data_IF_410306945303
#
_entry.id   IF_410306945303
#
_cell.length_a   1.000
_cell.length_b   1.000
_cell.length_c   1.000
_cell.angle_alpha   90.00
_cell.angle_beta   90.00
_cell.angle_gamma   90.00
#
_symmetry.space_group_name_H-M   'P 1'
#
loop_
_entity.id
_entity.type
_entity.pdbx_description
1 polymer ?
#
# COMPACT_ATOMS: atom_id res chain seq x y z
N UNK A 1 6.74 10.90 15.64
CA UNK A 1 6.49 11.42 13.69
C UNK A 1 6.16 12.91 13.46
N UNK A 2 6.46 13.57 13.95
CA UNK A 2 6.95 15.45 13.56
C UNK A 2 7.82 15.77 12.87
N UNK A 3 8.97 15.29 14.05
CA UNK A 3 10.37 15.21 13.27
C UNK A 3 10.86 14.54 12.15
N UNK A 4 10.66 13.05 12.63
CA UNK A 4 10.93 12.06 12.05
C UNK A 4 9.77 11.41 10.17
N UNK A 5 8.52 11.97 10.25
CA UNK A 5 8.10 11.26 9.55
C UNK A 5 7.41 10.23 9.76
N UNK A 6 7.63 9.62 10.44
CA UNK A 6 7.20 8.19 10.70
C UNK A 6 7.10 7.77 12.44
N UNK A 7 6.46 6.99 12.98
CA UNK A 7 6.05 6.04 14.51
C UNK A 7 5.91 4.89 14.38
N UNK A 8 6.54 4.40 15.27
CA UNK A 8 6.32 3.08 15.54
C UNK A 8 5.81 2.65 16.70
N UNK A 9 4.42 1.83 17.35
CA UNK A 9 3.63 1.46 17.73
C UNK A 9 3.93 -0.34 17.97
N UNK A 10 5.02 -0.22 18.92
CA UNK A 10 5.06 -2.13 18.80
C UNK A 10 3.63 -2.54 19.96
N UNK A 11 3.15 -3.71 19.47
CA UNK A 11 2.20 -4.68 20.33
C UNK A 11 0.78 -3.50 20.24
N UNK A 12 0.60 -2.85 18.80
CA UNK A 12 -0.39 -2.07 18.71
C UNK A 12 -1.74 -2.72 18.35
N UNK A 13 -1.66 -3.82 17.88
CA UNK A 13 -2.65 -5.16 17.09
C UNK A 13 -2.43 -6.63 18.37
N UNK A 14 -2.95 -7.26 18.62
CA UNK A 14 -2.97 -8.48 19.34
C UNK A 14 -2.52 -9.82 18.35
N UNK A 15 -2.01 -10.99 18.83
CA UNK A 15 -1.30 -11.64 18.17
C UNK A 15 -2.62 -12.26 17.32
N UNK A 16 -4.39 -12.47 18.20
CA UNK A 16 -5.00 -12.96 17.07
C UNK A 16 -5.81 -12.15 16.02
N UNK A 17 -5.93 -10.39 16.85
CA UNK A 17 -6.39 -9.70 15.85
C UNK A 17 -5.19 -10.04 14.73
N UNK A 18 -3.79 -10.11 14.79
CA UNK A 18 -3.18 -10.28 13.08
C UNK A 18 -3.82 -12.08 12.67
N UNK A 19 -4.01 -12.92 13.18
CA UNK A 19 -4.34 -13.84 12.86
C UNK A 19 -5.65 -14.31 11.87
N UNK A 20 -6.29 -13.44 12.81
CA UNK A 20 -7.57 -13.48 12.15
C UNK A 20 -7.11 -12.63 10.47
N UNK A 21 -6.98 -11.39 10.48
CA UNK A 21 -6.35 -10.87 9.04
C UNK A 21 -5.86 -11.89 8.37
N UNK A 22 -4.92 -12.87 8.85
CA UNK A 22 -3.95 -13.40 7.95
C UNK A 22 -5.39 -14.91 7.38
N UNK A 23 -5.79 -15.12 8.29
CA UNK A 23 -6.85 -16.50 8.26
C UNK A 23 -7.93 -16.29 6.90
N UNK A 24 -8.37 -14.84 7.58
CA UNK A 24 -9.69 -14.06 6.47
C UNK A 24 -8.58 -13.74 4.66
N UNK A 25 -7.46 -13.51 4.86
CA UNK A 25 -6.99 -13.23 3.23
C UNK A 25 -6.73 -14.54 2.72
N UNK A 26 -6.33 -16.14 3.50
CA UNK A 26 -6.61 -17.32 3.10
C UNK A 26 -7.43 -17.84 2.52
N UNK A 27 -8.68 -17.88 2.92
CA UNK A 27 -10.17 -17.83 2.59
C UNK A 27 -10.88 -16.25 1.08
N UNK A 28 -9.97 -15.29 1.16
CA UNK A 28 -10.51 -14.50 0.04
C UNK A 28 -9.51 -15.33 -1.40
N UNK A 29 -8.38 -15.76 -1.06
CA UNK A 29 -7.32 -16.19 -1.87
C UNK A 29 -7.92 -17.74 -2.20
N UNK A 30 -8.69 -18.61 -1.22
CA UNK A 30 -9.45 -19.83 -2.02
C UNK A 30 -10.57 -19.56 -2.55
N UNK A 31 -11.13 -18.31 -3.09
CA UNK A 31 -12.15 -17.59 -3.53
C UNK A 31 -11.84 -17.01 -5.35
N UNK A 32 -10.52 -17.24 -4.90
CA UNK A 32 -10.25 -15.99 -6.18
C UNK A 32 -10.28 -16.82 -7.57
N UNK A 33 -10.93 -15.78 -8.14
CA UNK A 33 -10.77 -15.63 -9.86
C UNK A 33 -10.58 -14.97 -10.38
N UNK A 34 -9.50 -15.17 -11.36
CA UNK A 34 -8.61 -13.79 -11.96
C UNK A 34 -8.60 -14.49 -13.18
N UNK A 35 -9.39 -14.42 -14.31
CA UNK A 35 -8.79 -14.00 -15.40
C UNK A 35 -7.58 -14.10 -15.92
N UNK A 36 -7.44 -14.93 -16.98
CA UNK A 36 -5.47 -14.68 -17.33
C UNK A 36 -5.76 -13.53 -17.66
N UNK A 37 -6.04 -13.27 -18.72
CA UNK A 37 -5.96 -11.70 -19.69
C UNK A 37 -6.02 -10.25 -18.24
N UNK A 38 -5.92 -10.84 -17.14
CA UNK A 38 -6.70 -9.44 -16.00
C UNK A 38 -5.39 -10.12 -15.05
N UNK A 39 -4.85 -10.98 -15.13
CA UNK A 39 -3.47 -11.38 -14.28
C UNK A 39 -2.93 -9.98 -14.46
N UNK A 40 -2.16 -9.65 -13.68
CA UNK A 40 -0.87 -8.33 -13.60
C UNK A 40 -0.14 -8.64 -12.66
N UNK A 41 1.14 -8.12 -13.13
CA UNK A 41 2.59 -8.71 -12.21
C UNK A 41 2.34 -7.23 -11.76
N UNK A 42 3.11 -6.78 -10.30
CA UNK A 42 3.03 -5.71 -9.80
C UNK A 42 4.71 -5.33 -9.95
N UNK A 43 5.26 -4.01 -9.95
CA UNK A 43 6.25 -3.84 -9.92
C UNK A 43 6.52 -2.49 -9.48
N UNK A 44 7.40 -1.99 -8.57
CA UNK A 44 7.59 -0.21 -8.37
C UNK A 44 8.89 0.25 -9.39
N UNK A 45 9.77 -0.44 -10.17
CA UNK A 45 10.60 0.40 -11.06
C UNK A 45 9.74 0.92 -12.23
N UNK A 46 9.79 2.15 -12.33
CA UNK A 46 8.67 3.04 -13.40
C UNK A 46 8.60 2.43 -14.68
N UNK A 47 9.44 1.61 -15.30
CA UNK A 47 9.39 1.08 -16.81
C UNK A 47 8.35 0.45 -16.61
N UNK A 48 8.39 -0.66 -15.95
CA UNK A 48 7.57 -1.90 -15.24
C UNK A 48 6.77 -1.47 -14.85
N UNK A 49 6.73 -0.93 -14.19
CA UNK A 49 5.41 -0.35 -13.36
C UNK A 49 4.42 0.33 -14.25
N UNK A 50 4.90 0.98 -15.38
CA UNK A 50 4.08 1.76 -16.77
C UNK A 50 3.57 0.85 -17.79
N UNK A 51 4.63 -0.14 -17.66
CA UNK A 51 3.88 -1.50 -18.89
C UNK A 51 3.28 -2.58 -18.34
N UNK A 52 3.17 -2.64 -16.78
CA UNK A 52 2.61 -3.94 -16.48
C UNK A 52 1.12 -3.20 -15.88
N UNK A 53 1.14 -2.60 -14.20
CA UNK A 53 -0.30 -2.31 -13.82
C UNK A 53 -0.74 -0.75 -14.54
N UNK A 54 0.86 -0.24 -14.59
CA UNK A 54 0.02 1.66 -15.26
C UNK A 54 -0.70 1.12 -17.01
N UNK A 55 -0.37 0.26 -17.46
CA UNK A 55 -1.35 -0.13 -19.22
C UNK A 55 -2.87 -0.67 -18.38
N UNK A 56 -2.84 -1.25 -17.18
CA UNK A 56 -4.15 -2.25 -16.81
C UNK A 56 -5.62 -1.45 -16.61
N UNK A 57 -6.63 -1.24 -17.43
CA UNK A 57 -7.68 -1.48 -16.55
C UNK A 57 -8.52 -1.94 -15.21
N UNK A 58 -7.58 -3.02 -15.38
CA UNK A 58 -7.71 -4.06 -14.14
C UNK A 58 -7.11 -3.44 -12.80
N UNK A 59 -5.79 -2.57 -12.86
CA UNK A 59 -5.26 -1.92 -11.67
C UNK A 59 -6.10 -0.35 -11.81
N UNK A 60 -6.48 -0.17 -12.55
CA UNK A 60 -6.91 1.72 -12.54
C UNK A 60 -8.02 1.64 -12.09
N UNK A 61 -9.54 0.47 -12.44
CA UNK A 61 -10.35 0.67 -11.42
C UNK A 61 -10.67 -0.53 -10.40
N UNK A 62 -9.28 -0.41 -9.72
CA UNK A 62 -8.92 -1.49 -8.51
C UNK A 62 -9.78 -1.05 -7.19
N UNK A 63 -9.91 0.90 -7.27
CA UNK A 63 -9.78 1.46 -5.86
C UNK A 63 -11.06 0.76 -5.23
N UNK A 64 -12.31 0.41 -5.40
CA UNK A 64 -13.69 0.03 -5.19
C UNK A 64 -13.49 -1.38 -5.03
N UNK A 65 -12.75 -2.04 -5.08
CA UNK A 65 -12.84 -3.25 -5.72
C UNK A 65 -11.81 -3.94 -4.66
N UNK A 66 -12.06 -5.22 -4.83
CA UNK A 66 -10.64 -6.42 -4.04
C UNK A 66 -10.32 -7.05 -5.28
N UNK A 67 -8.68 -6.79 -5.74
CA UNK A 67 -8.45 -7.36 -6.60
C UNK A 67 -7.03 -7.70 -6.65
N UNK A 68 -6.33 -8.62 -7.34
CA UNK A 68 -5.30 -9.34 -6.90
C UNK A 68 -3.89 -8.84 -7.98
N UNK A 69 -3.01 -8.54 -7.37
CA UNK A 69 -1.77 -8.65 -8.50
C UNK A 69 -0.64 -9.60 -7.77
N UNK A 70 0.44 -9.90 -9.12
CA UNK A 70 1.12 -10.83 -8.66
C UNK A 70 2.64 -10.68 -8.76
N UNK A 71 3.60 -11.57 -7.71
CA UNK A 71 4.88 -11.32 -8.19
C UNK A 71 4.95 -11.12 -9.27
N UNK A 72 6.54 -10.71 -9.44
CA UNK A 72 7.03 -10.78 -11.33
C UNK A 72 7.37 -12.00 -11.00
N UNK A 73 7.53 -12.38 -12.77
CA UNK A 73 7.67 -13.77 -13.38
C UNK A 73 7.14 -15.18 -12.52
N UNK A 74 6.09 -15.00 -11.91
CA UNK A 74 5.21 -15.87 -11.61
C UNK A 74 4.30 -16.47 -12.87
N UNK A 75 4.30 -16.13 -14.13
CA UNK A 75 2.95 -16.24 -15.16
C UNK A 75 3.68 -16.18 -16.08
N UNK A 76 3.48 -17.26 -17.30
CA UNK A 76 3.85 -17.45 -18.24
C UNK A 76 3.13 -16.31 -19.40
N UNK A 77 3.51 -16.23 -20.55
CA UNK A 77 3.16 -15.53 -21.56
C UNK A 77 1.13 -15.80 -21.71
N UNK A 78 1.20 -16.30 -21.69
CA UNK A 78 -0.41 -17.25 -21.61
C UNK A 78 -1.03 -16.33 -20.15
N UNK A 79 -0.52 -15.92 -19.28
CA UNK A 79 -1.00 -15.67 -17.98
C UNK A 79 -1.48 -16.93 -16.96
N UNK A 80 -0.86 -17.91 -17.48
CA UNK A 80 -0.96 -19.04 -16.76
C UNK A 80 0.39 -19.17 -15.45
N UNK A 81 -0.37 -19.61 -14.10
CA UNK A 81 0.46 -19.63 -12.70
C UNK A 81 1.82 -20.98 -13.23
N UNK A 82 2.99 -20.11 -12.99
CA UNK A 82 4.37 -21.27 -12.87
C UNK A 82 4.62 -21.64 -11.71
N UNK A 83 3.77 -21.13 -10.84
CA UNK A 83 3.99 -21.85 -9.30
C UNK A 83 2.44 -21.55 -8.34
N UNK A 84 2.24 -22.27 -7.99
CA UNK A 84 1.45 -21.98 -6.62
C UNK A 84 0.62 -21.06 -6.60
N UNK A 85 -0.59 -20.67 -7.21
CA UNK A 85 -1.44 -19.43 -7.40
C UNK A 85 -1.17 -18.43 -5.71
N UNK A 86 -1.47 -19.49 -4.70
CA UNK A 86 -1.39 -18.82 -3.43
C UNK A 86 0.28 -17.96 -3.15
N UNK A 87 1.02 -18.59 -3.59
CA UNK A 87 2.05 -18.06 -3.63
C UNK A 87 2.53 -17.32 -4.49
N UNK A 88 2.13 -17.12 -5.33
CA UNK A 88 2.43 -16.01 -6.55
C UNK A 88 1.81 -14.81 -6.23
N UNK A 89 0.82 -14.24 -5.37
CA UNK A 89 0.36 -13.13 -5.03
C UNK A 89 1.14 -12.04 -3.98
N UNK A 90 1.67 -10.62 -4.55
CA UNK A 90 1.83 -9.66 -3.98
C UNK A 90 1.73 -8.75 -3.28
N UNK A 91 0.21 -8.93 -3.38
CA UNK A 91 -0.78 -7.79 -2.66
C UNK A 91 -2.20 -8.21 -3.32
N UNK A 92 -2.91 -8.06 -2.47
CA UNK A 92 -4.56 -7.51 -2.65
C UNK A 92 -5.14 -6.06 -2.33
N UNK A 93 -5.49 -5.30 -3.02
CA UNK A 93 -5.98 -4.23 -2.76
C UNK A 93 -7.29 -3.67 -3.96
N UNK A 94 -7.93 -2.91 -3.99
CA UNK A 94 -7.42 -1.80 -2.85
C UNK A 94 -8.66 -1.45 -1.86
N UNK A 95 -9.74 -2.01 -1.64
CA UNK A 95 -10.95 -1.75 -0.56
C UNK A 95 -11.04 -2.56 0.46
N UNK A 96 -10.42 -3.79 0.87
CA UNK A 96 -10.42 -4.28 1.89
C UNK A 96 -10.96 -4.13 3.22
N UNK A 97 -10.73 -2.92 3.76
CA UNK A 97 -11.05 -2.06 4.47
C UNK A 97 -12.81 -1.46 4.15
N UNK A 98 -13.50 -1.63 3.24
CA UNK A 98 -15.03 -1.46 2.79
C UNK A 98 -15.64 -2.49 2.58
N UNK A 99 -14.86 -3.71 1.78
CA UNK A 99 -15.59 -4.80 1.30
C UNK A 99 -15.49 -5.87 2.58
N UNK A 100 -14.52 -6.25 2.80
CA UNK A 100 -14.30 -7.45 3.82
C UNK A 100 -14.68 -7.33 5.32
N UNK A 101 -15.42 -7.61 6.34
CA UNK A 101 -16.04 -7.36 7.85
C UNK A 101 -14.48 -7.32 8.56
N UNK A 102 -13.99 -8.87 8.12
CA UNK A 102 -12.50 -8.87 8.93
C UNK A 102 -11.35 -7.41 9.36
N UNK A 103 -11.47 -7.11 7.93
CA UNK A 103 -10.20 -5.74 7.76
C UNK A 103 -11.28 -4.19 7.94
N UNK A 104 -12.20 -4.38 7.64
CA UNK A 104 -13.41 -3.16 7.98
C UNK A 104 -13.53 -2.92 9.67
N UNK A 105 -13.71 -4.09 10.49
CA UNK A 105 -13.40 -3.76 11.86
C UNK A 105 -12.14 -3.65 12.29
N UNK A 106 -11.07 -4.23 11.81
CA UNK A 106 -9.71 -3.78 12.24
C UNK A 106 -9.38 -2.29 11.99
N UNK A 107 -9.60 -2.00 10.76
CA UNK A 107 -9.29 -0.22 10.11
C UNK A 107 -10.37 0.39 11.19
N UNK A 108 -11.22 0.19 11.51
CA UNK A 108 -12.31 1.31 11.74
C UNK A 108 -12.40 0.58 13.62
N UNK A 109 -11.62 -0.09 13.92
CA UNK A 109 -11.78 -0.02 15.47
C UNK A 109 -11.30 0.70 16.70
N UNK A 110 -11.96 0.77 17.88
CA UNK A 110 -12.07 1.95 18.30
C UNK A 110 -10.66 2.43 18.76
N UNK A 111 -9.43 1.63 18.74
CA UNK A 111 -8.21 2.18 19.35
C UNK A 111 -6.97 2.62 17.98
N UNK A 112 -7.94 2.16 16.47
CA UNK A 112 -7.23 3.39 15.00
C UNK A 112 -8.24 4.39 15.51
N UNK A 113 -9.44 4.26 15.67
CA UNK A 113 -10.15 6.14 15.65
C UNK A 113 -9.64 6.72 17.00
N UNK A 114 -8.99 6.26 18.43
CA UNK A 114 -8.25 6.84 19.08
C UNK A 114 -7.16 7.68 18.66
N UNK A 115 -6.51 6.41 18.04
CA UNK A 115 -5.10 7.20 17.60
C UNK A 115 -5.07 8.36 16.41
N UNK A 116 -6.20 8.42 15.49
CA UNK A 116 -6.57 9.48 14.69
C UNK A 116 -7.09 10.56 15.07
N UNK A 117 -7.98 10.59 16.67
CA UNK A 117 -7.63 11.82 17.11
C UNK A 117 -6.95 12.17 18.19
N UNK A 118 -5.43 11.77 18.50
CA UNK A 118 -4.25 11.71 19.07
C UNK A 118 -4.21 12.41 18.38
N UNK A 119 -3.91 11.99 17.36
CA UNK A 119 -3.13 12.44 15.99
C UNK A 119 -3.47 13.84 15.45
N UNK A 120 -4.93 14.39 15.62
CA UNK A 120 -5.45 15.88 15.86
C UNK A 120 -6.29 16.10 14.09
N UNK A 121 -6.40 14.43 13.85
CA UNK A 121 -7.27 14.23 12.86
C UNK A 121 -9.11 14.51 13.39
N UNK A 122 -9.68 15.33 12.39
CA UNK A 122 -10.57 15.75 12.42
C UNK A 122 -12.00 15.40 11.43
N UNK A 123 -11.68 14.85 10.53
CA UNK A 123 -12.39 14.51 9.34
C UNK A 123 -11.41 13.44 8.57
N UNK A 124 -11.20 12.30 8.72
CA UNK A 124 -10.06 11.09 8.56
C UNK A 124 -11.45 10.41 7.13
N UNK A 125 -10.71 10.26 6.43
CA UNK A 125 -11.47 9.33 5.57
C UNK A 125 -10.22 8.09 5.13
N UNK A 126 -10.92 6.97 4.70
CA UNK A 126 -9.75 5.76 4.16
C UNK A 126 -9.99 5.72 2.72
N UNK A 127 -8.69 6.26 2.45
CA UNK A 127 -8.43 6.04 0.69
C UNK A 127 -8.45 4.76 0.05
N UNK A 128 -7.57 3.96 0.75
CA UNK A 128 -7.60 2.25 0.01
C UNK A 128 -6.92 1.83 1.01
N UNK A 129 -6.80 0.47 1.32
CA UNK A 129 -6.30 -0.88 1.81
C UNK A 129 -5.06 -1.53 0.72
N UNK A 130 -4.51 -2.02 1.42
CA UNK A 130 -3.79 -3.35 0.98
C UNK A 130 -3.08 -4.86 1.62
N UNK A 131 -3.43 -6.26 1.60
CA UNK A 131 -2.72 -6.84 2.42
C UNK A 131 -1.78 -7.39 0.94
N UNK A 132 -0.18 -7.07 1.53
CA UNK A 132 1.27 -7.59 0.57
C UNK A 132 1.48 -8.69 1.59
N UNK A 133 1.89 -9.41 0.29
CA UNK A 133 2.51 -11.27 1.25
C UNK A 133 4.27 -10.87 1.39
N UNK A 134 4.54 -10.41 0.64
CA UNK A 134 5.90 -9.76 0.49
C UNK A 134 6.94 -11.97 0.69
N UNK A 135 6.67 -12.24 -0.47
CA UNK A 135 6.75 -14.00 -0.74
C UNK A 135 8.05 -14.50 -0.48
N UNK A 136 8.15 -15.50 0.52
CA UNK A 136 9.56 -16.02 0.05
C UNK A 136 10.60 -16.02 -0.95
N UNK A 137 11.69 -15.50 -0.94
CA UNK A 137 12.70 -15.77 -2.00
C UNK A 137 12.15 -14.78 -2.90
N UNK A 138 10.77 -14.55 -3.43
CA UNK A 138 10.35 -14.10 -4.42
C UNK A 138 9.95 -12.36 -4.58
N UNK A 139 9.58 -12.31 -3.24
CA UNK A 139 8.73 -10.60 -2.83
C UNK A 139 9.65 -9.87 -3.62
N UNK A 140 9.23 -9.21 -4.63
CA UNK A 140 10.04 -8.01 -4.81
C UNK A 140 9.99 -6.80 -3.91
N UNK A 141 11.19 -6.44 -4.46
CA UNK A 141 11.44 -5.11 -3.77
C UNK A 141 10.15 -3.82 -4.15
N UNK A 142 10.27 -3.00 -2.79
CA UNK A 142 9.28 -1.29 -3.50
C UNK A 142 10.85 -0.54 -2.96
N UNK A 143 10.78 -0.39 -4.37
CA UNK A 143 11.61 1.07 -4.74
C UNK A 143 11.68 2.58 -4.01
N UNK A 144 12.69 2.98 -3.50
CA UNK A 144 12.38 4.38 -2.98
C UNK A 144 11.17 5.30 -3.60
N UNK A 145 10.29 5.71 -2.02
CA UNK A 145 9.17 6.53 -2.80
C UNK A 145 8.22 7.13 -1.66
N UNK A 146 7.79 8.14 -2.07
CA UNK A 146 6.72 9.30 -0.74
C UNK A 146 5.05 8.54 -1.30
N UNK A 147 4.77 8.06 -0.53
CA UNK A 147 2.99 7.91 -0.81
C UNK A 147 2.64 8.89 -1.82
N UNK A 148 2.71 10.49 -1.39
CA UNK A 148 1.86 10.86 -1.61
C UNK A 148 2.10 11.42 -2.81
N UNK A 149 3.34 10.83 -3.61
CA UNK A 149 3.20 10.40 -5.39
C UNK A 149 2.42 9.87 -5.84
N UNK A 150 1.82 9.21 -4.99
CA UNK A 150 0.49 8.59 -5.60
C UNK A 150 -0.97 8.76 -5.09
N UNK A 151 -0.54 9.57 -4.07
CA UNK A 151 -2.17 10.24 -3.09
C UNK A 151 -1.81 11.39 -2.79
N UNK A 152 -2.18 11.82 -3.85
CA UNK A 152 -2.14 13.74 -4.10
C UNK A 152 -2.93 14.26 -3.57
N UNK A 153 -2.89 15.28 -2.67
CA UNK A 153 -3.59 16.09 -1.91
C UNK A 153 -3.12 18.01 -1.95
N UNK A 154 -4.39 18.65 -1.67
CA UNK A 154 -4.50 19.99 -1.67
C UNK A 154 -4.68 20.40 -0.59
N UNK A 155 -3.74 21.12 0.64
CA UNK A 155 -2.68 21.11 0.52
C UNK A 155 -2.18 19.59 0.83
N UNK A 156 -0.57 19.55 0.44
CA UNK A 156 -0.18 18.58 0.95
C UNK A 156 0.30 18.20 2.59
N UNK A 157 0.62 17.02 2.76
CA UNK A 157 1.01 16.34 4.38
C UNK A 157 -0.44 16.06 4.61
N UNK A 158 -1.54 15.56 4.14
CA UNK A 158 -2.94 14.99 4.33
C UNK A 158 -3.21 14.11 4.37
N UNK A 159 -2.16 13.17 3.66
CA UNK A 159 -2.35 11.68 3.66
C UNK A 159 -1.22 11.03 4.59
N UNK A 160 -1.77 9.61 5.56
CA UNK A 160 -0.92 9.17 6.80
C UNK A 160 -1.48 7.28 6.42
N UNK A 161 -0.28 6.62 6.62
CA UNK A 161 -0.40 5.35 6.25
C UNK A 161 -0.15 4.69 7.62
N UNK A 162 -0.99 3.79 7.45
CA UNK A 162 -1.01 2.84 8.70
C UNK A 162 -0.90 1.34 7.98
N UNK A 163 0.75 0.80 8.76
CA UNK A 163 1.07 -0.06 8.04
C UNK A 163 1.04 -1.28 9.11
N UNK A 164 0.46 -1.93 9.28
CA UNK A 164 0.47 -3.29 10.40
C UNK A 164 1.51 -4.54 10.10
N UNK A 165 2.17 -4.83 10.71
CA UNK A 165 2.98 -5.92 11.01
C UNK A 165 2.08 -7.37 11.21
N UNK A 166 1.72 -7.92 9.86
CA UNK A 166 1.12 -9.67 10.60
C UNK A 166 2.02 -10.64 10.73
N UNK A 167 3.09 -10.30 10.63
CA UNK A 167 4.47 -11.00 10.88
C UNK A 167 5.61 -10.64 11.15
N UNK A 168 6.52 -10.75 11.85
CA UNK A 168 7.61 -9.92 12.33
C UNK A 168 8.34 -9.77 11.08
N UNK A 169 8.29 -8.60 10.70
CA UNK A 169 9.42 -7.66 9.57
C UNK A 169 10.77 -7.47 10.05
N UNK A 170 11.81 -8.25 8.95
CA UNK A 170 13.10 -8.40 9.57
C UNK A 170 13.90 -7.56 8.15
N UNK A 171 14.96 -7.53 8.63
CA UNK A 171 15.78 -6.83 6.97
C UNK A 171 16.07 -7.93 5.63
N UNK A 172 16.29 -9.39 6.71
CA UNK A 172 16.41 -10.09 5.63
C UNK A 172 15.14 -10.90 4.26
N UNK A 173 13.86 -10.72 5.55
CA UNK A 173 12.34 -10.59 4.99
C UNK A 173 12.02 -9.51 4.56
N UNK A 174 12.31 -7.95 4.37
CA UNK A 174 12.12 -7.06 3.77
C UNK A 174 11.32 -5.95 4.80
N UNK A 175 11.97 -5.61 5.87
CA UNK A 175 11.01 -4.41 6.70
C UNK A 175 11.45 -3.83 6.15
N UNK A 176 10.77 -2.32 6.49
CA UNK A 176 10.52 -1.07 6.06
C UNK A 176 11.86 -0.13 5.90
N UNK A 177 12.36 0.47 5.19
CA UNK A 177 13.80 1.27 5.44
C UNK A 177 13.33 3.19 5.02
N UNK A 178 13.06 3.68 6.05
CA UNK A 178 13.05 5.32 6.08
C UNK A 178 14.34 6.29 6.25
N UNK A 179 13.64 7.63 4.79
CA UNK A 179 15.03 8.71 5.47
C UNK A 179 13.97 9.60 6.19
N UNK A 180 14.88 9.22 7.67
CA UNK A 180 14.01 10.43 8.60
C UNK A 180 13.93 12.00 8.19
N UNK A 181 13.05 12.79 8.38
CA UNK A 181 12.71 13.63 8.20
C UNK A 181 12.34 14.13 7.01
N UNK A 182 12.28 13.59 5.98
CA UNK A 182 12.53 13.69 4.42
C UNK A 182 10.87 14.21 4.21
N UNK A 183 10.36 13.93 5.08
CA UNK A 183 9.01 14.60 4.73
C UNK A 183 8.45 16.13 5.10
N UNK A 184 9.44 16.42 5.09
CA UNK A 184 9.92 18.17 5.47
C UNK A 184 10.42 18.66 3.99
N UNK A 185 10.81 17.85 2.79
CA UNK A 185 11.23 18.02 1.39
C UNK A 185 10.47 18.51 0.08
N UNK A 186 9.68 18.05 0.68
CA UNK A 186 8.38 18.42 -0.33
C UNK A 186 8.06 17.00 -1.60
N UNK A 187 7.61 17.42 -2.28
CA UNK A 187 6.68 16.10 -3.42
C UNK A 187 7.14 16.52 -5.14
N UNK A 188 8.28 16.20 -5.72
CA UNK A 188 8.71 16.38 -7.01
C UNK A 188 7.95 15.78 -7.84
N UNK A 189 7.70 14.40 -7.85
CA UNK A 189 6.99 13.17 -8.58
C UNK A 189 5.65 13.31 -8.55
N UNK A 190 4.87 12.80 -9.77
CA UNK A 190 3.45 11.98 -8.98
C UNK A 190 2.80 11.30 -10.06
N UNK A 191 2.10 10.80 -9.62
CA UNK A 191 1.66 9.44 -10.57
C UNK A 191 0.12 9.96 -11.12
N UNK A 192 0.09 10.01 -12.16
CA UNK A 192 -1.34 10.82 -12.91
C UNK A 192 -1.71 9.98 -13.75
N UNK A 193 -3.51 10.10 -13.94
CA UNK A 193 -4.10 9.29 -14.87
C UNK A 193 -3.40 10.04 -16.02
N UNK A 194 -3.10 9.25 -17.03
CA UNK A 194 -2.99 9.56 -18.40
C UNK A 194 -3.80 10.26 -19.52
N UNK A 195 -3.64 10.96 -20.47
CA UNK A 195 -5.20 11.52 -21.48
C UNK A 195 -5.70 10.46 -22.26
N UNK A 196 -6.64 9.83 -22.37
CA UNK A 196 -7.41 9.52 -23.39
C UNK A 196 -6.66 8.94 -24.54
N UNK A 197 -6.66 8.17 -24.75
CA UNK A 197 -5.72 7.97 -25.85
C UNK A 197 -4.67 7.57 -26.13
N UNK A 198 -3.61 7.48 -24.80
CA UNK A 198 -2.11 6.97 -24.92
C UNK A 198 -2.31 5.57 -24.32
N UNK A 199 -1.37 4.52 -24.36
CA UNK A 199 -0.58 3.40 -24.35
C UNK A 199 -0.79 3.20 -22.97
N UNK A 200 -0.99 3.99 -22.22
CA UNK A 200 -0.90 3.76 -20.57
C UNK A 200 -2.03 4.56 -20.09
N UNK A 201 -2.66 3.64 -18.98
CA UNK A 201 -3.35 4.42 -18.07
C UNK A 201 -2.91 5.52 -17.05
N UNK A 202 -1.97 5.20 -16.74
CA UNK A 202 -1.32 6.52 -16.05
C UNK A 202 0.31 6.59 -16.66
N UNK A 203 1.18 7.78 -15.89
CA UNK A 203 2.19 8.47 -16.34
C UNK A 203 2.64 8.93 -14.93
N UNK A 204 4.20 9.25 -15.44
CA UNK A 204 4.49 10.18 -14.08
C UNK A 204 5.05 11.33 -14.64
N UNK A 205 4.12 11.92 -13.71
CA UNK A 205 4.89 13.95 -13.99
C UNK A 205 5.50 14.46 -13.22
N UNK A 206 6.84 15.35 -13.55
CA UNK A 206 7.82 15.83 -12.17
C UNK A 206 9.41 15.24 -13.04
N UNK A 207 9.64 14.96 -11.93
CA UNK A 207 11.32 14.07 -11.46
C UNK A 207 11.29 13.19 -10.48
N UNK A 208 11.96 11.70 -10.69
CA UNK A 208 12.59 11.41 -9.76
C UNK A 208 13.61 11.74 -9.29
N UNK A 209 13.49 11.91 -7.50
CA UNK A 209 14.88 11.95 -6.82
C UNK A 209 15.60 11.03 -6.61
N UNK A 210 17.28 11.15 -6.65
CA UNK A 210 18.14 10.70 -6.45
C UNK A 210 18.17 11.21 -4.75
N UNK A 211 18.29 9.82 -4.33
CA UNK A 211 17.96 9.40 -3.11
C UNK A 211 19.99 8.80 -2.66
N UNK A 212 20.30 9.44 -1.68
CA UNK A 212 21.54 8.68 -1.11
C UNK A 212 21.34 7.34 -0.44
N UNK A 213 21.45 5.93 -0.62
CA UNK A 213 20.90 5.22 0.12
C UNK A 213 21.55 4.64 1.87
N UNK A 214 22.96 5.62 1.95
CA UNK A 214 23.79 5.58 3.44
C UNK A 214 22.69 6.44 4.18
N UNK A 215 21.40 7.28 4.39
CA UNK A 215 20.37 7.99 5.03
C UNK A 215 19.03 7.28 5.27
N UNK A 216 18.94 6.01 4.46
CA UNK A 216 18.23 4.98 4.74
C UNK A 216 18.79 4.16 6.33
N UNK A 217 17.34 4.51 7.22
CA UNK A 217 17.29 3.35 8.39
C UNK A 217 16.45 2.44 8.66
N UNK A 218 17.01 1.05 8.56
CA UNK A 218 16.11 -0.08 8.40
C UNK A 218 15.14 0.00 10.06
N UNK A 219 13.96 -0.57 9.81
CA UNK A 219 12.91 -0.35 10.71
C UNK A 219 12.50 -1.72 11.24
N UNK A 220 12.96 -2.88 11.41
CA UNK A 220 12.35 -3.67 12.13
C UNK A 220 11.42 -3.90 13.02
N UNK A 221 10.58 -4.67 12.76
CA UNK A 221 9.09 -4.72 13.73
C UNK A 221 8.55 -6.16 13.74
N UNK A 222 8.17 -6.31 15.45
CA UNK A 222 7.23 -7.43 15.43
C UNK A 222 6.11 -7.76 15.29
N UNK A 223 5.60 -8.50 14.76
CA UNK A 223 4.04 -9.16 14.45
C UNK A 223 3.03 -8.59 15.90
N UNK A 224 2.26 -7.30 15.24
CA UNK A 224 1.03 -6.68 15.96
C UNK A 224 1.61 -5.58 15.90
N UNK A 225 2.62 -5.25 15.53
CA UNK A 225 3.40 -4.14 15.52
C UNK A 225 2.57 -2.94 14.47
N UNK A 226 2.39 -1.44 14.29
CA UNK A 226 1.54 -0.75 13.53
C UNK A 226 3.05 0.78 13.38
N UNK A 227 2.95 0.74 12.15
CA UNK A 227 4.66 1.96 11.63
C UNK A 227 3.00 2.87 10.94
N UNK A 228 3.36 4.22 11.90
CA UNK A 228 2.63 5.35 11.07
C UNK A 228 3.89 6.25 10.18
N UNK A 229 2.96 6.33 8.77
CA UNK A 229 3.78 6.70 7.82
C UNK A 229 3.04 8.06 7.46
N UNK A 230 4.14 9.04 7.53
CA UNK A 230 3.31 10.61 6.76
C UNK A 230 3.94 10.18 5.17
N UNK A 231 2.66 10.55 5.43
CA UNK A 231 2.57 10.57 2.88
C UNK A 231 3.67 10.63 2.33
N UNK A 232 4.81 12.12 2.94
CA UNK A 232 5.72 12.48 2.28
C UNK A 232 6.97 11.93 2.29
N UNK A 233 7.27 11.25 3.55
CA UNK A 233 8.29 10.80 4.14
C UNK A 233 9.14 10.02 3.04
N UNK A 234 10.02 9.94 2.94
CA UNK A 234 11.20 8.85 1.77
C UNK A 234 10.84 7.38 2.45
N UNK A 235 10.48 6.36 1.73
CA UNK A 235 10.73 4.93 2.47
C UNK A 235 10.56 3.84 1.27
N UNK A 236 11.23 2.84 1.59
CA UNK A 236 11.36 1.49 0.66
C UNK A 236 11.34 0.55 1.74
N UNK A 237 11.24 -0.64 0.91
CA UNK A 237 11.90 -2.38 1.53
C UNK A 237 12.46 -3.35 0.13
N UNK A 238 13.26 -3.85 1.06
CA UNK A 238 13.73 -4.50 0.02
C UNK A 238 13.33 -5.91 -0.23
N UNK A 239 14.23 -6.61 -1.35
CA UNK A 239 13.64 -7.75 -1.83
C UNK A 239 13.86 -8.70 -0.69
N UNK A 240 12.56 -9.86 -0.62
CA UNK A 240 12.62 -10.68 0.48
C UNK A 240 13.90 -11.83 -0.41
N UNK A 241 14.75 -12.28 0.86
CA UNK A 241 16.09 -13.20 0.41
C UNK A 241 15.88 -14.16 1.22
N UNK A 242 14.93 -14.14 2.18
CA UNK A 242 14.65 -15.34 3.13
C UNK A 242 13.73 -16.78 2.74
N UNK A 243 13.55 -17.33 3.71
CA UNK A 243 12.60 -18.38 3.66
C UNK A 243 11.41 -18.23 4.23
N UNK A 244 11.04 -17.11 5.00
CA UNK A 244 9.78 -16.69 5.82
C UNK A 244 8.91 -15.05 4.88
N UNK A 245 7.98 -15.94 4.85
CA UNK A 245 7.12 -14.41 4.27
C UNK A 245 6.89 -13.60 5.40
N UNK A 246 6.81 -12.45 4.70
CA UNK A 246 6.47 -10.49 6.00
C UNK A 246 4.85 -10.10 5.22
N UNK A 247 3.85 -10.81 5.76
CA UNK A 247 2.56 -10.32 5.75
C UNK A 247 2.17 -9.47 6.30
N UNK A 248 1.60 -8.09 5.80
CA UNK A 248 1.28 -6.80 6.64
C UNK A 248 0.24 -6.26 5.84
N UNK A 249 -0.99 -5.46 6.60
CA UNK A 249 -1.87 -5.36 5.94
C UNK A 249 -1.53 -3.57 6.25
N UNK A 250 -2.04 -2.88 4.93
CA UNK A 250 -1.89 -1.77 4.88
C UNK A 250 -3.23 -0.79 4.86
N UNK A 251 -2.88 0.81 5.09
CA UNK A 251 -4.17 1.16 4.75
C UNK A 251 -3.96 2.76 4.85
N UNK A 252 -4.43 3.66 3.68
CA UNK A 252 -4.12 5.24 3.75
C UNK A 252 -5.33 5.63 4.25
N UNK A 253 -5.19 7.33 5.09
CA UNK A 253 -6.01 7.94 5.37
C UNK A 253 -5.51 9.14 5.12
N UNK A 254 -6.74 10.15 4.57
CA UNK A 254 -6.46 11.58 4.17
C UNK A 254 -7.69 12.07 5.47
N UNK A 255 -7.20 13.21 5.92
CA UNK A 255 -7.64 14.50 6.38
C UNK A 255 -8.19 15.00 5.84
N UNK A 256 -9.81 15.19 5.52
CA UNK A 256 -10.60 15.75 4.38
C UNK A 256 -10.80 16.67 4.69
N UNK A 257 -10.45 17.73 6.08
CA UNK A 257 -11.01 18.90 6.94
C UNK A 257 -9.81 20.00 5.94
N UNK A 258 -10.25 20.46 4.80
CA UNK A 258 -9.88 21.63 4.47
C UNK A 258 -9.10 21.39 3.25
N UNK A 259 -9.20 19.83 2.81
CA UNK A 259 -8.02 19.01 1.80
C UNK A 259 -9.49 19.18 0.50
N UNK A 260 -8.33 19.17 -0.38
CA UNK A 260 -9.23 18.22 -1.92
C UNK A 260 -7.94 17.27 -1.91
N UNK A 261 -8.92 16.21 -2.84
CA UNK A 261 -7.97 15.01 -3.21
C UNK A 261 -8.00 15.56 -4.91
N UNK A 262 -7.11 15.34 -5.32
CA UNK A 262 -6.23 15.55 -6.74
C UNK A 262 -7.31 14.68 -7.62
N UNK A 263 -7.92 15.76 -8.40
CA UNK A 263 -9.05 14.77 -9.64
C UNK A 263 -7.74 13.91 -10.32
N UNK A 264 -6.43 14.21 -10.74
CA UNK A 264 -5.49 13.72 -11.39
C UNK A 264 -4.68 12.01 -10.67
N UNK A 265 -5.28 11.96 -9.47
CA UNK A 265 -4.47 10.86 -8.89
C UNK A 265 -5.05 9.40 -9.64
N UNK A 266 -4.15 8.82 -9.50
CA UNK A 266 -4.70 6.92 -10.71
C UNK A 266 -6.07 7.02 -9.74
N UNK A 267 -5.97 6.71 -8.38
CA UNK A 267 -7.08 5.96 -7.00
C UNK A 267 -7.90 7.31 -6.96
N UNK A 268 -9.56 7.28 -7.54
CA UNK A 268 -10.36 8.11 -7.10
C UNK A 268 -11.70 7.32 -6.63
N UNK A 269 -12.26 7.86 -5.88
CA UNK A 269 -13.50 7.44 -5.21
C UNK A 269 -14.73 7.54 -6.48
N UNK A 270 -15.48 6.43 -5.81
CA UNK A 270 -16.63 5.94 -7.01
C UNK A 270 -17.62 6.56 -6.61
N UNK A 271 -18.97 6.20 -6.96
CA UNK A 271 -19.89 6.47 -6.60
C UNK A 271 -20.80 5.34 -5.96
N UNK A 272 -20.14 4.59 -6.18
CA UNK A 272 -20.92 2.91 -5.74
C UNK A 272 -19.89 2.54 -4.07
N UNK A 273 -18.48 3.74 -3.78
CA UNK A 273 -17.71 3.79 -2.86
C UNK A 273 -17.33 4.76 -2.57
N UNK A 274 -17.65 6.18 -1.80
CA UNK A 274 -16.76 7.18 -1.86
C UNK A 274 -16.31 6.67 -0.55
N UNK A 275 -14.96 7.39 -0.43
CA UNK A 275 -14.01 7.29 0.43
C UNK A 275 -14.63 7.49 2.08
N UNK A 276 -14.88 5.93 2.39
CA UNK A 276 -15.63 5.87 4.32
C UNK A 276 -14.88 6.80 4.87
N UNK A 277 -15.25 7.28 6.05
CA UNK A 277 -15.22 8.22 7.23
C UNK A 277 -14.41 6.66 8.17
N UNK A 278 -13.47 7.11 8.45
CA UNK A 278 -12.42 6.57 9.83
C UNK A 278 -13.31 6.58 10.74
N UNK A 279 -14.19 7.55 11.30
CA UNK A 279 -14.47 7.65 12.58
C UNK A 279 -16.29 7.14 12.32
N UNK A 280 -16.30 5.94 12.71
CA UNK A 280 -17.99 5.57 12.72
C UNK A 280 -18.81 5.47 14.22
#
# INVERSE_FOLDING_TARGET
FREDGFLVLEHFFTVEECDSMRNQIQRIIAEMEVPPHCRTEFSTKEEEQLQAQGSSDYFLTSGDKIRFFFEKGVLDERGNFLIPKEKSISKIGHALHAHDPVFKQITHSSKVQELGRKLGLERPVVVQSMYIFKQPGIGGEVTPHQDATFLHTEPLGRVLGFWIALEDATRENGCLWFIPGSHTSGVTRRMVRAAPGTSTCVEFVGSEPAYDDSQFIPLPISKGGLILIHGEVVHKSDLNSSDSSRHVFTFHVMEAKDTSWSKENWLQPTPELPFPSLYT
#
